data_IF_024999803185
#
_entry.id   IF_024999803185
#
_cell.length_a   1.000
_cell.length_b   1.000
_cell.length_c   1.000
_cell.angle_alpha   90.00
_cell.angle_beta   90.00
_cell.angle_gamma   90.00
#
_symmetry.space_group_name_H-M   'P 1'
#
loop_
_entity.id
_entity.type
_entity.pdbx_description
1 polymer ?
#
# COMPACT_ATOMS: atom_id res chain seq x y z
N UNK A 1 11.30 2.84 -18.82
CA UNK A 1 9.73 3.20 -18.00
C UNK A 1 8.46 2.92 -19.21
N UNK A 2 8.63 2.90 -20.44
CA UNK A 2 7.33 2.04 -21.39
C UNK A 2 7.40 -0.11 -20.79
N UNK A 3 8.29 -0.09 -20.25
CA UNK A 3 8.33 -1.38 -19.22
C UNK A 3 7.20 -2.21 -18.15
N UNK A 4 7.27 -0.65 -17.60
CA UNK A 4 6.78 -0.43 -16.24
C UNK A 4 5.49 -0.16 -16.39
N UNK A 5 4.72 0.33 -17.19
CA UNK A 5 3.26 0.30 -17.48
C UNK A 5 2.44 -0.99 -17.29
N UNK A 6 3.01 -1.67 -18.39
CA UNK A 6 2.08 -3.38 -18.33
C UNK A 6 2.12 -4.09 -16.84
N UNK A 7 3.26 -3.88 -16.41
CA UNK A 7 3.73 -4.53 -14.96
C UNK A 7 2.75 -3.41 -14.19
N UNK A 8 2.59 -2.21 -14.10
CA UNK A 8 1.75 -1.53 -13.16
C UNK A 8 0.31 -1.91 -13.56
N UNK A 9 -0.30 -2.23 -14.77
CA UNK A 9 -1.34 -2.49 -14.60
C UNK A 9 -1.92 -4.12 -15.17
N UNK A 10 -1.22 -4.74 -14.81
CA UNK A 10 -1.61 -6.25 -14.89
C UNK A 10 -2.23 -6.90 -13.62
N UNK A 11 -2.09 -6.21 -12.56
CA UNK A 11 -2.92 -6.66 -11.40
C UNK A 11 -4.83 -6.07 -11.69
N UNK A 12 -4.73 -4.91 -12.14
CA UNK A 12 -6.07 -4.19 -12.37
C UNK A 12 -6.64 -4.90 -13.67
N UNK A 13 -6.02 -4.85 -14.67
CA UNK A 13 -6.34 -5.96 -16.47
C UNK A 13 -6.51 -7.51 -15.59
N UNK A 14 -6.28 -7.87 -14.68
CA UNK A 14 -6.38 -9.30 -14.37
C UNK A 14 -7.61 -9.49 -13.60
N UNK A 15 -7.85 -8.47 -12.66
CA UNK A 15 -8.85 -8.52 -11.60
C UNK A 15 -9.67 -8.49 -12.14
N UNK A 16 -9.84 -7.19 -13.36
CA UNK A 16 -11.49 -7.14 -14.09
C UNK A 16 -11.82 -8.42 -15.08
N UNK A 17 -10.55 -8.56 -15.70
CA UNK A 17 -10.88 -9.92 -16.74
C UNK A 17 -11.50 -10.96 -15.54
N UNK A 18 -10.79 -11.36 -14.24
CA UNK A 18 -11.50 -12.55 -13.87
C UNK A 18 -13.11 -12.16 -12.82
N UNK A 19 -12.99 -11.10 -12.99
CA UNK A 19 -14.57 -10.75 -12.17
C UNK A 19 -15.77 -10.46 -13.01
N UNK A 20 -14.96 -9.42 -14.36
CA UNK A 20 -16.74 -9.62 -15.77
C UNK A 20 -16.93 -10.33 -16.34
N UNK A 21 -15.63 -11.81 -16.58
CA UNK A 21 -15.51 -12.90 -17.08
C UNK A 21 -16.45 -13.71 -16.19
N UNK A 22 -16.41 -13.72 -15.02
CA UNK A 22 -17.13 -14.84 -14.13
C UNK A 22 -18.73 -14.75 -14.36
N UNK A 23 -19.48 -15.70 -14.27
CA UNK A 23 -20.74 -15.72 -14.86
C UNK A 23 -21.61 -15.10 -13.14
N UNK A 24 -20.84 -14.85 -12.11
CA UNK A 24 -21.53 -14.14 -11.17
C UNK A 24 -21.72 -12.71 -10.58
N UNK A 25 -22.95 -12.57 -10.74
CA UNK A 25 -23.81 -11.22 -10.83
C UNK A 25 -23.24 -10.14 -9.36
N UNK A 26 -23.25 -11.57 -8.12
CA UNK A 26 -23.00 -10.90 -7.02
C UNK A 26 -21.51 -10.49 -6.72
N UNK A 27 -20.77 -11.28 -7.06
CA UNK A 27 -19.15 -11.08 -7.52
C UNK A 27 -19.23 -9.15 -8.56
N UNK A 28 -19.75 -8.67 -9.11
CA UNK A 28 -19.79 -7.82 -10.13
C UNK A 28 -19.89 -7.14 -9.41
N UNK A 29 -21.40 -6.73 -8.66
CA UNK A 29 -21.99 -6.14 -7.92
C UNK A 29 -21.31 -5.69 -6.56
N UNK A 30 -21.03 -6.48 -5.52
CA UNK A 30 -19.79 -6.30 -4.97
C UNK A 30 -18.75 -5.55 -5.51
N UNK A 31 -17.92 -5.59 -6.57
CA UNK A 31 -16.63 -5.08 -7.01
C UNK A 31 -17.25 -3.32 -6.95
N UNK A 32 -17.88 -3.12 -7.59
CA UNK A 32 -18.63 -1.69 -8.12
C UNK A 32 -19.09 -1.29 -6.76
N UNK A 33 -20.00 -1.70 -6.30
CA UNK A 33 -20.58 -1.39 -4.66
C UNK A 33 -19.38 -1.20 -3.84
N UNK A 34 -17.95 -1.44 -3.82
CA UNK A 34 -17.00 -1.40 -2.95
C UNK A 34 -16.16 0.05 -3.66
N UNK A 35 -16.09 -0.11 -4.99
CA UNK A 35 -15.37 0.86 -5.80
C UNK A 35 -16.30 2.48 -5.75
N UNK A 36 -17.61 2.44 -5.65
CA UNK A 36 -17.98 3.50 -5.65
C UNK A 36 -19.11 4.00 -4.64
N UNK A 37 -19.04 3.53 -3.42
CA UNK A 37 -19.60 3.53 -2.25
C UNK A 37 -19.13 4.00 -1.14
N UNK A 38 -19.24 5.50 -0.71
CA UNK A 38 -18.19 6.10 -0.47
C UNK A 38 -18.52 6.61 1.06
N UNK A 39 -19.76 5.55 1.81
CA UNK A 39 -20.58 5.53 2.83
C UNK A 39 -20.30 4.10 3.40
N UNK A 40 -19.70 3.34 2.74
CA UNK A 40 -18.48 2.26 3.82
C UNK A 40 -17.44 3.01 4.42
N UNK A 41 -16.76 4.22 3.71
CA UNK A 41 -15.85 4.86 4.73
C UNK A 41 -16.49 5.84 5.94
N UNK A 42 -15.93 4.95 7.65
CA UNK A 42 -16.38 5.26 8.75
C UNK A 42 -15.20 6.18 8.98
N UNK A 43 -16.17 7.29 9.12
CA UNK A 43 -15.35 8.73 9.73
C UNK A 43 -14.53 8.74 10.77
N UNK A 44 -14.87 7.66 11.90
CA UNK A 44 -13.74 7.55 13.37
C UNK A 44 -12.55 6.57 12.88
N UNK A 45 -12.23 6.07 11.55
CA UNK A 45 -11.51 5.93 11.17
C UNK A 45 -10.04 6.76 10.26
N UNK A 46 -10.91 7.71 9.85
CA UNK A 46 -10.23 9.06 9.46
C UNK A 46 -8.99 9.85 9.65
N UNK A 47 -9.16 10.09 10.96
CA UNK A 47 -7.40 10.66 11.52
C UNK A 47 -6.69 9.58 11.27
N UNK A 48 -6.84 8.47 11.41
CA UNK A 48 -5.65 7.34 11.29
C UNK A 48 -5.03 7.53 9.99
N UNK A 49 -6.07 7.26 9.21
CA UNK A 49 -6.03 7.26 7.82
C UNK A 49 -5.13 8.35 6.77
N UNK A 50 -5.24 9.56 7.38
CA UNK A 50 -4.70 10.85 6.89
C UNK A 50 -3.45 10.83 7.90
N UNK A 51 -3.20 10.40 9.13
CA UNK A 51 -2.30 10.86 9.86
C UNK A 51 -0.81 9.69 9.71
N UNK A 52 -1.45 8.84 9.59
CA UNK A 52 -0.29 7.24 10.28
C UNK A 52 0.94 7.59 9.34
N UNK A 53 0.25 8.22 7.67
CA UNK A 53 1.74 7.63 7.09
C UNK A 53 2.52 9.24 7.20
N UNK A 54 2.20 10.38 7.39
CA UNK A 54 2.95 11.91 7.30
C UNK A 54 3.54 11.63 8.89
N UNK A 55 2.40 11.11 9.65
CA UNK A 55 3.04 10.92 11.11
C UNK A 55 4.58 10.35 11.11
N UNK A 56 4.15 9.56 10.98
CA UNK A 56 5.28 7.83 10.48
C UNK A 56 6.59 8.54 9.94
N UNK A 57 6.45 9.57 9.40
CA UNK A 57 7.90 10.35 8.45
C UNK A 57 8.35 11.22 9.20
N UNK A 58 7.63 12.24 10.15
CA UNK A 58 7.94 13.05 10.80
C UNK A 58 8.75 12.28 12.09
N UNK A 59 8.33 11.45 12.98
CA UNK A 59 9.26 10.75 13.66
C UNK A 59 10.20 10.21 13.08
N UNK A 60 10.40 9.29 12.28
CA UNK A 60 11.61 9.18 11.59
C UNK A 60 12.55 10.01 11.51
N UNK A 61 12.23 11.31 10.87
CA UNK A 61 13.15 12.66 10.35
C UNK A 61 13.88 13.01 12.35
N UNK A 62 12.82 12.77 13.09
CA UNK A 62 13.19 13.10 14.48
C UNK A 62 14.10 12.12 15.07
N UNK A 63 13.42 11.17 14.93
CA UNK A 63 14.96 9.89 15.09
C UNK A 63 15.97 9.67 14.15
N UNK A 64 16.22 10.02 12.94
CA UNK A 64 17.19 10.08 12.48
C UNK A 64 18.14 11.27 12.88
N UNK A 65 17.79 12.22 13.28
CA UNK A 65 18.67 13.16 14.18
C UNK A 65 19.80 12.62 15.01
N UNK A 66 19.63 11.44 15.80
CA UNK A 66 19.94 10.95 16.43
C UNK A 66 21.36 10.02 16.05
N UNK A 67 21.31 9.69 14.40
CA UNK A 67 22.06 8.85 13.41
C UNK A 67 22.82 10.08 12.59
N UNK A 68 22.85 11.33 12.88
CA UNK A 68 23.47 12.33 12.39
C UNK A 68 22.36 12.71 10.85
N UNK A 69 21.01 12.29 10.92
CA UNK A 69 19.82 12.69 10.41
C UNK A 69 20.42 14.38 10.21
N UNK A 70 19.40 15.31 9.19
CA UNK A 70 19.36 16.55 9.40
C UNK A 70 18.03 17.14 9.47
N UNK A 71 17.95 18.32 9.82
CA UNK A 71 16.37 18.52 9.66
C UNK A 71 15.92 19.53 8.63
N UNK A 72 16.86 19.04 7.57
CA UNK A 72 17.12 19.51 5.56
C UNK A 72 15.95 18.69 5.36
N UNK A 73 15.78 17.21 5.74
CA UNK A 73 15.24 16.63 5.35
C UNK A 73 13.59 17.14 5.38
N UNK A 74 12.89 18.16 6.11
CA UNK A 74 11.55 18.84 6.15
C UNK A 74 11.57 19.79 4.87
N UNK A 75 12.54 19.88 4.46
CA UNK A 75 12.37 20.29 2.88
C UNK A 75 11.57 19.78 1.58
N UNK A 76 10.61 20.32 1.00
CA UNK A 76 10.36 19.50 0.34
C UNK A 76 11.20 19.28 -1.08
N UNK A 77 11.07 17.78 -1.44
CA UNK A 77 12.06 17.41 -2.45
C UNK A 77 11.77 18.29 -3.86
N UNK A 78 13.30 18.19 -4.63
CA UNK A 78 13.47 19.20 -5.70
C UNK A 78 12.49 18.62 -6.66
N UNK A 79 12.23 16.79 -6.67
CA UNK A 79 11.75 16.08 -8.03
C UNK A 79 10.91 14.59 -7.24
N UNK A 80 9.89 14.16 -7.67
CA UNK A 80 10.09 13.16 -7.53
C UNK A 80 10.13 11.77 -8.41
N UNK A 81 10.18 10.65 -7.65
CA UNK A 81 11.08 9.56 -7.88
C UNK A 81 10.14 8.81 -9.40
N UNK A 82 9.03 9.57 -9.34
CA UNK A 82 8.22 9.30 -10.47
C UNK A 82 7.49 10.01 -11.08
N UNK A 83 8.56 10.65 -12.19
CA UNK A 83 7.80 11.45 -13.14
C UNK A 83 8.02 11.23 -14.32
N UNK A 84 7.00 11.87 -15.46
CA UNK A 84 7.23 11.84 -17.00
C UNK A 84 7.11 12.51 -17.46
N UNK A 85 7.28 14.12 -16.90
CA UNK A 85 7.36 15.26 -17.48
C UNK A 85 5.77 15.56 -18.51
N UNK A 86 5.42 14.72 -18.52
CA UNK A 86 3.82 15.34 -19.37
C UNK A 86 2.50 15.45 -18.62
N UNK A 87 2.22 14.20 -17.48
CA UNK A 87 1.73 13.90 -16.61
C UNK A 87 1.79 14.44 -14.85
N UNK A 88 0.72 15.57 -14.91
CA UNK A 88 0.90 15.91 -13.02
C UNK A 88 1.54 14.46 -12.44
N UNK A 89 2.54 15.00 -11.47
CA UNK A 89 3.07 13.58 -10.65
C UNK A 89 1.68 13.05 -9.53
N UNK A 90 1.45 14.57 -8.67
CA UNK A 90 0.17 13.75 -8.23
C UNK A 90 -0.97 12.94 -9.06
N UNK A 91 -1.47 13.09 -10.09
CA UNK A 91 -2.22 12.28 -11.06
C UNK A 91 -1.01 10.88 -11.25
N UNK A 92 -0.15 11.15 -11.59
CA UNK A 92 0.51 9.60 -12.09
C UNK A 92 0.28 8.75 -10.37
N UNK A 93 0.68 9.24 -9.26
CA UNK A 93 0.99 8.75 -8.13
C UNK A 93 -0.62 8.11 -7.77
N UNK A 94 -1.43 8.92 -7.81
CA UNK A 94 -3.20 8.41 -7.84
C UNK A 94 -3.57 7.27 -8.48
N UNK A 95 -3.03 7.34 -9.77
CA UNK A 95 -3.08 6.58 -11.05
C UNK A 95 -2.23 5.50 -10.57
N UNK A 96 -1.62 5.50 -10.40
CA UNK A 96 -0.86 3.70 -9.83
C UNK A 96 -0.95 3.51 -8.97
N UNK A 97 -1.54 3.59 -7.78
CA UNK A 97 -2.46 3.19 -6.49
C UNK A 97 -3.49 2.59 -6.63
N UNK A 98 -4.54 3.36 -7.64
CA UNK A 98 -5.42 2.98 -8.52
C UNK A 98 -5.61 1.49 -9.18
N UNK A 99 -4.64 1.41 -10.07
CA UNK A 99 -4.16 0.44 -10.69
C UNK A 99 -3.85 -0.53 -9.73
N UNK A 100 -3.32 -0.49 -8.66
CA UNK A 100 -2.82 -1.61 -7.92
C UNK A 100 -3.91 -1.87 -7.38
N UNK A 101 -4.68 -1.57 -6.16
CA UNK A 101 -5.52 -1.20 -5.56
C UNK A 101 -6.93 -2.16 -6.46
N UNK A 102 -6.92 -1.65 -7.50
CA UNK A 102 -8.08 -2.28 -8.38
C UNK A 102 -7.58 -3.72 -8.21
N UNK A 103 -6.45 -3.82 -8.76
CA UNK A 103 -6.42 -5.31 -8.82
C UNK A 103 -6.60 -6.38 -7.16
N UNK A 104 -5.47 -5.86 -6.50
CA UNK A 104 -5.07 -6.58 -5.21
C UNK A 104 -6.70 -6.29 -4.06
N UNK A 105 -7.38 -4.85 -3.93
CA UNK A 105 -8.66 -5.23 -3.20
C UNK A 105 -9.74 -5.76 -3.84
N UNK A 106 -9.25 -5.26 -5.02
CA UNK A 106 -10.68 -5.63 -5.99
C UNK A 106 -10.71 -6.87 -6.17
N UNK A 107 -9.83 -7.94 -6.50
CA UNK A 107 -9.76 -9.46 -6.12
C UNK A 107 -9.33 -10.08 -5.57
N UNK A 108 -8.01 -10.52 -5.61
CA UNK A 108 -6.73 -10.87 -4.78
C UNK A 108 -7.06 -11.57 -3.58
N UNK A 109 -6.86 -10.01 -2.71
CA UNK A 109 -7.39 -9.88 -1.21
C UNK A 109 -8.34 -10.72 -0.87
N UNK A 110 -9.79 -10.48 -1.25
CA UNK A 110 -10.71 -11.22 -0.78
C UNK A 110 -10.71 -12.79 -1.34
N UNK A 111 -10.10 -13.01 -1.94
CA UNK A 111 -9.75 -14.46 -2.90
C UNK A 111 -8.82 -14.85 -1.53
N UNK A 112 -8.15 -14.46 -1.17
CA UNK A 112 -7.33 -15.21 0.04
C UNK A 112 -7.74 -15.30 1.82
N UNK A 113 -9.04 -13.89 1.49
CA UNK A 113 -9.88 -13.82 2.63
C UNK A 113 -10.72 -14.80 2.29
N UNK A 114 -11.01 -15.49 1.48
CA UNK A 114 -11.99 -16.61 1.80
C UNK A 114 -11.60 -17.69 2.02
N UNK A 115 -10.35 -17.98 2.42
CA UNK A 115 -9.73 -19.06 3.03
C UNK A 115 -8.65 -18.98 4.15
N UNK A 116 -8.44 -17.44 4.64
CA UNK A 116 -7.88 -17.66 5.51
C UNK A 116 -8.23 -16.22 6.68
N UNK A 117 -7.75 -16.60 7.94
CA UNK A 117 -8.28 -15.03 8.76
C UNK A 117 -7.62 -14.13 8.00
N UNK A 118 -8.18 -12.88 8.82
CA UNK A 118 -7.89 -11.41 7.99
C UNK A 118 -6.06 -11.01 8.16
N UNK A 119 -5.80 -11.90 9.39
CA UNK A 119 -4.05 -11.74 9.84
C UNK A 119 -3.17 -12.68 8.35
N UNK A 120 -3.63 -13.73 8.43
CA UNK A 120 -2.75 -14.76 7.40
C UNK A 120 -3.19 -14.15 5.57
N UNK A 121 -4.26 -13.41 5.52
CA UNK A 121 -4.59 -13.04 4.11
C UNK A 121 -3.62 -11.94 3.96
N UNK A 122 -3.60 -10.94 5.07
CA UNK A 122 -2.48 -9.38 5.05
C UNK A 122 -1.20 -10.22 4.83
N UNK A 123 -0.80 -10.68 5.92
CA UNK A 123 0.33 -11.21 5.69
C UNK A 123 1.32 -11.77 4.08
N UNK A 124 0.23 -12.81 3.63
CA UNK A 124 0.30 -13.66 2.23
C UNK A 124 0.34 -12.11 1.28
N UNK A 125 -0.54 -11.38 1.08
CA UNK A 125 -0.71 -10.46 0.23
C UNK A 125 0.32 -9.49 0.43
N UNK A 126 1.08 -9.17 1.34
CA UNK A 126 2.01 -8.12 1.32
C UNK A 126 3.16 -8.91 1.20
N UNK A 127 3.66 -10.03 1.55
CA UNK A 127 4.45 -10.55 0.81
C UNK A 127 5.06 -10.52 -0.75
N UNK A 128 3.19 -11.31 -1.16
CA UNK A 128 3.13 -11.57 -2.48
C UNK A 128 3.19 -9.99 -3.24
N UNK A 129 2.66 -8.67 -2.60
CA UNK A 129 2.81 -7.46 -3.01
C UNK A 129 4.36 -6.84 -3.42
N UNK A 130 5.13 -7.36 -1.76
CA UNK A 130 6.46 -6.72 -1.72
C UNK A 130 7.37 -7.67 -3.24
N UNK A 131 6.89 -8.83 -3.11
CA UNK A 131 7.48 -9.86 -4.49
C UNK A 131 7.35 -9.41 -5.81
N UNK A 132 6.05 -8.45 -6.15
CA UNK A 132 5.52 -8.24 -7.35
C UNK A 132 6.63 -6.95 -7.53
N UNK A 133 7.02 -5.85 -6.54
CA UNK A 133 7.84 -5.11 -6.91
C UNK A 133 9.57 -5.86 -7.68
N UNK A 134 9.59 -6.71 -7.60
CA UNK A 134 11.31 -7.09 -7.62
C UNK A 134 11.61 -7.22 -8.99
N UNK A 135 10.85 -7.51 -10.06
CA UNK A 135 11.65 -6.80 -11.23
C UNK A 135 12.06 -5.48 -11.63
N UNK A 136 11.19 -4.70 -10.85
CA UNK A 136 12.30 -3.07 -11.05
C UNK A 136 13.29 -2.94 -10.72
N UNK A 137 13.81 -4.10 -9.52
CA UNK A 137 15.33 -4.13 -9.89
C UNK A 137 16.50 -4.12 -10.67
N UNK A 138 15.53 -4.52 -12.12
CA UNK A 138 16.17 -4.88 -13.16
C UNK A 138 15.96 -3.82 -14.05
N UNK A 139 15.47 -2.67 -13.78
CA UNK A 139 14.78 -1.52 -14.81
C UNK A 139 15.84 -0.39 -14.79
N UNK A 140 16.63 0.19 -15.55
CA UNK A 140 17.51 0.71 -15.40
C UNK A 140 16.38 2.57 -15.29
N UNK A 141 16.99 3.62 -14.41
CA UNK A 141 16.28 4.67 -13.76
C UNK A 141 14.70 3.89 -12.92
N UNK A 142 14.03 2.87 -12.97
CA UNK A 142 13.72 2.90 -11.77
C UNK A 142 13.85 3.50 -9.99
N UNK A 143 13.29 3.46 -9.65
CA UNK A 143 13.79 3.73 -7.46
C UNK A 143 14.54 2.49 -7.36
N UNK A 144 13.48 1.76 -7.37
CA UNK A 144 14.52 0.33 -6.85
C UNK A 144 15.76 -0.15 -7.76
N UNK A 145 16.29 0.16 -8.91
CA UNK A 145 16.93 -0.02 -9.34
C UNK A 145 18.01 1.00 -8.68
N UNK A 146 17.88 2.02 -8.35
CA UNK A 146 18.33 3.39 -8.25
C UNK A 146 18.78 2.76 -6.26
N UNK A 147 18.23 2.48 -5.64
CA UNK A 147 18.25 2.26 -4.56
C UNK A 147 19.07 1.01 -4.21
N UNK A 148 18.74 -0.01 -4.73
CA UNK A 148 19.69 -1.32 -5.11
C UNK A 148 21.59 -1.13 -5.54
N UNK A 149 21.56 0.33 -6.28
CA UNK A 149 23.00 0.56 -6.51
C UNK A 149 23.31 1.18 -5.55
N UNK A 150 22.65 2.18 -4.78
CA UNK A 150 23.41 2.97 -3.64
C UNK A 150 23.94 1.95 -2.55
N UNK A 151 22.96 1.00 -1.96
CA UNK A 151 23.39 0.10 -1.14
C UNK A 151 21.86 -1.41 -1.50
N UNK A 152 22.92 -2.21 -0.81
CA UNK A 152 21.94 -3.81 -0.75
C UNK A 152 21.04 -3.65 0.28
N UNK A 153 21.48 -2.77 1.47
CA UNK A 153 20.60 -2.92 2.66
C UNK A 153 19.41 -1.75 2.25
N UNK A 154 19.38 -0.68 1.60
CA UNK A 154 18.55 0.18 1.01
C UNK A 154 17.28 -0.46 0.00
N UNK A 155 17.67 -1.38 -0.92
CA UNK A 155 17.25 -1.77 -1.90
C UNK A 155 16.25 -2.88 -0.59
N UNK A 156 17.14 -4.02 -0.25
CA UNK A 156 16.08 -4.46 0.80
C UNK A 156 15.02 -4.32 1.96
N UNK A 157 15.52 -2.91 2.47
CA UNK A 157 14.27 -2.34 2.90
C UNK A 157 13.85 -1.91 2.29
N UNK A 158 13.83 -1.25 1.28
CA UNK A 158 12.32 -1.10 0.36
C UNK A 158 11.40 -2.09 0.53
N UNK A 159 11.92 -3.78 0.21
CA UNK A 159 11.07 -4.96 -0.25
C UNK A 159 10.51 -5.03 1.14
N UNK A 160 10.89 -4.92 2.70
CA UNK A 160 10.46 -4.96 3.95
C UNK A 160 9.53 -4.05 4.45
N UNK A 161 9.67 -2.85 3.99
CA UNK A 161 8.85 -1.89 4.20
C UNK A 161 7.31 -2.06 3.93
N UNK A 162 7.08 -2.49 2.78
CA UNK A 162 5.72 -3.34 1.94
C UNK A 162 5.35 -3.90 2.25
N UNK A 163 6.03 -4.94 3.67
CA UNK A 163 5.21 -5.73 4.68
C UNK A 163 4.48 -5.30 5.35
N UNK A 164 4.94 -4.00 6.83
CA UNK A 164 4.04 -3.29 7.56
C UNK A 164 2.70 -2.39 6.40
N UNK A 165 3.31 -1.76 5.31
CA UNK A 165 2.23 -0.97 4.81
C UNK A 165 1.00 -1.82 4.31
N UNK A 166 1.66 -3.07 3.30
CA UNK A 166 0.26 -4.24 3.36
C UNK A 166 -0.50 -4.60 4.59
N UNK A 167 -0.33 -4.95 5.54
CA UNK A 167 -0.54 -5.05 6.54
C UNK A 167 -1.79 -3.48 7.04
N UNK A 168 -0.78 -2.47 7.14
CA UNK A 168 -1.69 -1.29 7.27
C UNK A 168 -3.12 -1.18 6.79
N UNK A 169 -2.69 -1.12 5.41
CA UNK A 169 -3.44 -0.68 4.50
C UNK A 169 -4.84 -1.87 3.89
N UNK A 170 -4.19 -3.22 4.51
CA UNK A 170 -5.17 -4.09 4.66
C UNK A 170 -6.16 -4.22 5.82
N UNK A 171 -5.83 -3.62 7.01
CA UNK A 171 -6.51 -3.03 8.29
C UNK A 171 -7.95 -1.90 8.04
N UNK A 172 -6.90 -1.21 6.98
CA UNK A 172 -7.96 0.40 6.38
C UNK A 172 -9.35 -0.17 5.69
N UNK A 173 -8.70 -0.99 4.66
CA UNK A 173 -9.59 -1.70 3.82
C UNK A 173 -10.88 -2.33 4.18
N UNK A 174 -10.40 -3.71 5.22
CA UNK A 174 -11.63 -4.05 6.09
C UNK A 174 -11.95 -3.21 7.05
N UNK A 175 -11.88 -2.41 7.69
CA UNK A 175 -12.60 -1.70 8.96
C UNK A 175 -13.32 -0.50 7.94
N UNK A 176 -12.77 -0.10 7.15
CA UNK A 176 -14.05 0.69 6.00
C UNK A 176 -14.60 -0.33 4.51
N UNK A 177 -15.49 -1.24 5.48
CA UNK A 177 -16.30 -2.36 4.56
C UNK A 177 -15.77 -3.30 3.35
N UNK A 178 -14.17 -3.09 3.29
CA UNK A 178 -13.73 -3.58 2.62
C UNK A 178 -13.52 -2.26 1.05
N UNK A 179 -13.98 -1.04 1.31
CA UNK A 179 -13.62 -0.10 0.46
C UNK A 179 -12.82 0.12 -0.47
N UNK A 180 -12.74 -0.17 -1.97
CA UNK A 180 -11.60 0.02 -2.70
C UNK A 180 -11.05 1.59 -2.81
N UNK A 181 -12.36 2.47 -2.41
CA UNK A 181 -11.39 3.71 -2.41
C UNK A 181 -10.82 4.12 -1.46
N UNK A 182 -11.36 3.50 -0.19
CA UNK A 182 -10.11 3.63 1.02
C UNK A 182 -9.37 3.20 0.16
N UNK A 183 -8.63 2.32 0.14
CA UNK A 183 -7.17 1.35 0.10
C UNK A 183 -7.03 2.44 -0.53
N UNK A 184 -7.34 3.04 -2.24
CA UNK A 184 -6.55 4.14 -3.53
C UNK A 184 -6.26 4.94 -2.88
N UNK A 185 -7.04 5.96 -2.07
CA UNK A 185 -6.87 7.25 -1.39
C UNK A 185 -5.61 6.74 -0.49
N UNK A 186 -5.92 5.86 0.67
CA UNK A 186 -4.37 5.80 1.88
C UNK A 186 -3.47 5.50 0.83
N UNK A 187 -3.22 4.02 -0.14
CA UNK A 187 -2.36 4.33 -1.20
C UNK A 187 -1.94 5.45 -1.62
N UNK A 188 -2.43 6.36 -2.00
CA UNK A 188 -1.97 7.47 -2.41
C UNK A 188 -1.37 8.76 -1.22
N UNK A 189 -2.13 8.43 -0.42
CA UNK A 189 -1.34 8.86 0.82
C UNK A 189 0.26 8.49 1.53
N UNK A 190 0.39 7.24 1.07
CA UNK A 190 1.47 6.09 1.08
C UNK A 190 2.36 6.63 0.31
N UNK A 191 1.98 6.72 -1.04
CA UNK A 191 3.08 7.53 -1.93
C UNK A 191 3.44 9.02 -2.24
N UNK A 192 2.72 9.67 -1.68
CA UNK A 192 2.72 11.41 -1.11
C UNK A 192 3.66 11.49 -0.08
N UNK A 193 3.44 10.29 1.23
CA UNK A 193 4.22 10.82 2.08
C UNK A 193 5.96 10.23 1.71
N UNK A 194 6.31 9.89 1.17
CA UNK A 194 7.51 9.41 0.58
C UNK A 194 7.78 10.08 -0.17
N UNK A 195 7.36 10.98 -1.11
CA UNK A 195 7.77 11.61 -2.30
C UNK A 195 7.61 13.62 -1.76
N UNK A 196 6.97 13.44 -1.63
CA UNK A 196 7.07 15.03 -0.50
C UNK A 196 8.21 15.89 -0.24
N UNK A 197 8.75 14.76 0.84
CA UNK A 197 9.97 15.59 1.66
C UNK A 197 11.50 14.88 1.25
N UNK A 198 12.40 15.72 1.27
CA UNK A 198 13.75 15.35 1.20
C UNK A 198 14.49 14.45 1.93
N UNK A 199 13.62 13.05 2.11
CA UNK A 199 14.32 12.38 3.06
C UNK A 199 15.06 11.25 2.74
N UNK A 200 16.30 11.07 4.07
CA UNK A 200 17.34 9.94 3.02
C UNK A 200 16.41 8.83 3.49
N UNK A 201 17.26 7.83 2.53
CA UNK A 201 17.24 6.03 2.71
C UNK A 201 17.01 5.97 4.10
N UNK A 202 18.31 6.48 5.57
CA UNK A 202 18.29 6.02 6.50
C UNK A 202 16.94 5.99 6.76
N UNK A 203 16.66 7.26 6.66
CA UNK A 203 15.36 7.86 7.44
C UNK A 203 14.29 6.94 6.86
N UNK A 204 14.05 6.51 5.66
CA UNK A 204 13.04 5.54 5.10
C UNK A 204 13.39 4.33 5.78
N UNK A 205 14.89 3.53 6.19
CA UNK A 205 14.97 2.39 7.07
C UNK A 205 14.37 2.88 8.57
N UNK A 206 14.42 3.81 8.97
CA UNK A 206 13.74 4.30 10.61
C UNK A 206 12.16 3.85 10.34
N UNK A 207 11.88 4.78 9.36
CA UNK A 207 10.44 4.49 9.31
C UNK A 207 9.97 3.41 8.73
N UNK A 208 10.61 2.26 8.55
CA UNK A 208 10.33 0.59 8.35
C UNK A 208 10.20 0.19 9.56
N UNK A 209 11.00 0.26 10.74
CA UNK A 209 11.10 0.01 11.67
C UNK A 209 9.26 0.75 12.68
N UNK A 210 9.40 1.70 12.66
CA UNK A 210 8.10 2.89 12.93
C UNK A 210 7.23 2.33 12.28
N UNK A 211 6.63 2.11 11.18
CA UNK A 211 5.62 0.98 10.38
C UNK A 211 5.52 -0.38 11.16
N UNK A 212 6.32 -0.41 11.48
CA UNK A 212 6.32 -2.62 12.04
C UNK A 212 5.86 -1.92 13.27
N UNK A 213 6.15 -1.19 14.20
CA UNK A 213 5.69 -0.70 15.86
C UNK A 213 4.20 -0.50 15.74
N UNK A 214 3.55 0.41 14.67
CA UNK A 214 2.42 0.66 14.30
C UNK A 214 1.38 -0.33 14.00
N UNK A 215 2.40 -0.83 13.38
CA UNK A 215 1.20 -2.47 12.73
C UNK A 215 1.24 -3.26 14.16
N UNK A 216 2.17 -3.82 14.76
CA UNK A 216 2.09 -4.57 15.84
C UNK A 216 1.24 -3.99 16.94
N UNK A 217 0.91 -2.66 17.10
CA UNK A 217 -0.17 -2.18 17.84
C UNK A 217 -1.54 -1.89 16.91
N UNK A 218 -1.48 -2.06 16.08
CA UNK A 218 -3.08 -2.20 15.32
C UNK A 218 -3.41 -3.91 15.41
N UNK A 219 -2.48 -4.54 15.03
CA UNK A 219 -2.55 -6.24 15.18
C UNK A 219 -3.24 -6.64 16.86
N UNK A 220 -2.68 -5.73 17.77
CA UNK A 220 -2.89 -5.88 19.18
C UNK A 220 -4.15 -5.15 19.46
N UNK A 221 -4.39 -3.61 18.79
CA UNK A 221 -5.42 -3.45 19.26
C UNK A 221 -6.75 -3.89 18.62
N UNK A 222 -6.76 -4.85 17.46
CA UNK A 222 -7.67 -5.36 16.36
C UNK A 222 -7.69 -6.53 16.59
N UNK A 223 -7.23 -7.42 17.62
CA UNK A 223 -7.09 -8.57 17.72
C UNK A 223 -7.93 -9.61 17.29
N UNK A 224 -9.10 -9.29 17.42
CA UNK A 224 -10.17 -10.16 17.17
C UNK A 224 -10.62 -9.93 15.88
N UNK A 225 -10.83 -9.20 14.87
CA UNK A 225 -10.31 -9.03 13.73
C UNK A 225 -9.75 -9.80 12.81
N UNK A 226 -7.81 -9.47 13.48
CA UNK A 226 -7.29 -9.94 12.64
C UNK A 226 -7.79 -11.72 12.85
N UNK A 227 -7.62 -12.54 13.76
CA UNK A 227 -7.61 -13.63 14.41
C UNK A 227 -9.08 -14.33 14.09
N UNK A 228 -9.93 -13.73 14.12
CA UNK A 228 -11.16 -14.10 14.09
C UNK A 228 -11.77 -15.10 12.95
N UNK A 229 -11.67 -16.32 12.59
CA UNK A 229 -12.65 -17.09 11.62
C UNK A 229 -14.16 -16.74 10.94
N UNK A 230 -14.74 -15.67 11.86
CA UNK A 230 -16.16 -15.73 11.98
C UNK A 230 -16.42 -15.59 10.56
N UNK A 231 -15.97 -14.91 9.56
CA UNK A 231 -16.42 -14.07 8.13
C UNK A 231 -16.04 -15.82 7.44
N UNK A 232 -15.17 -16.87 7.53
CA UNK A 232 -14.96 -17.88 6.71
C UNK A 232 -16.38 -19.00 6.71
N UNK A 233 -17.46 -18.85 7.87
CA UNK A 233 -18.31 -19.76 8.32
C UNK A 233 -19.46 -18.91 6.89
N UNK A 234 -19.23 -17.85 6.42
CA UNK A 234 -20.64 -17.27 5.52
C UNK A 234 -20.30 -17.60 4.31
N UNK A 235 -19.95 -19.02 4.02
CA UNK A 235 -20.00 -19.15 2.73
C UNK A 235 -21.76 -18.66 1.93
N UNK A 236 -21.45 -17.71 1.28
CA UNK A 236 -22.74 -17.55 0.45
C UNK A 236 -23.54 -18.91 0.00
N UNK A 237 -24.81 -19.33 0.49
CA UNK A 237 -25.51 -19.93 -0.06
C UNK A 237 -26.16 -19.71 -1.57
#
# INVERSE_FOLDING_TARGET
MLLMLPGLMAPFLISLVMIFRSKNAALKGDFVNRLTNIRLIRPGILPVFFLIMPLSVVVSIFISLFFGGSMSQFQLAEGFSFSTGFVPVLLLLLLAAGFEELGWRGYAFDSLQSRHTYFKASVIFSVLWSLWHFPLIFVNNSYQYEIFHESFWYGLNFFVSIIPLGMIISWICIKNGKSIIAAIVFHFIVNMSQEILDITQTTKCIQTAVLLIVTIALIAYDREMFFSRAHLGKRST
#
